data_IF_278337708789
#
_entry.id   IF_278337708789
#
_cell.length_a   1.000
_cell.length_b   1.000
_cell.length_c   1.000
_cell.angle_alpha   90.00
_cell.angle_beta   90.00
_cell.angle_gamma   90.00
#
_symmetry.space_group_name_H-M   'P 1'
#
loop_
_entity.id
_entity.type
_entity.pdbx_description
1 polymer ?
#
# COMPACT_ATOMS: atom_id res chain seq x y z
N UNK A 1 -7.76 -26.42 3.81
CA UNK A 1 -7.92 -25.09 3.12
C UNK A 1 -6.38 -23.84 3.05
N UNK A 2 -5.78 -23.52 2.27
CA UNK A 2 -4.69 -22.87 2.67
C UNK A 2 -4.71 -21.18 2.64
N UNK A 3 -4.58 -20.46 3.17
CA UNK A 3 -4.55 -19.22 3.58
C UNK A 3 -4.69 -18.37 2.56
N UNK A 4 -5.23 -17.03 2.30
CA UNK A 4 -4.51 -16.15 0.91
C UNK A 4 -3.73 -15.28 1.23
N UNK A 5 -3.55 -15.29 2.47
CA UNK A 5 -2.29 -14.50 3.01
C UNK A 5 -1.35 -15.22 4.12
N UNK A 6 -0.27 -14.75 4.30
CA UNK A 6 0.65 -15.63 5.20
C UNK A 6 0.60 -14.81 6.26
N UNK A 7 1.41 -15.33 7.74
CA UNK A 7 1.25 -14.99 8.70
C UNK A 7 2.44 -13.47 8.26
N UNK A 8 3.45 -13.64 7.81
CA UNK A 8 4.28 -12.47 7.81
C UNK A 8 3.44 -11.29 6.80
N UNK A 9 2.74 -11.57 6.46
CA UNK A 9 1.93 -10.44 5.62
C UNK A 9 0.75 -9.50 6.13
N UNK A 10 0.21 -10.71 7.16
CA UNK A 10 -0.68 -9.83 8.17
C UNK A 10 0.23 -9.32 9.34
N UNK A 11 0.64 -10.11 9.74
CA UNK A 11 1.90 -8.82 10.49
C UNK A 11 2.42 -7.71 10.22
N UNK A 12 2.72 -7.61 8.58
CA UNK A 12 3.13 -6.20 8.26
C UNK A 12 1.90 -5.27 8.02
N UNK A 13 1.04 -5.66 8.04
CA UNK A 13 -0.05 -5.25 7.61
C UNK A 13 -0.80 -4.36 9.13
N UNK A 14 -0.80 -5.36 10.69
CA UNK A 14 -1.14 -5.01 11.75
C UNK A 14 0.21 -3.81 11.94
N UNK A 15 1.20 -4.04 11.77
CA UNK A 15 1.89 -2.90 12.27
C UNK A 15 2.07 -1.70 11.02
N UNK A 16 1.43 -1.77 10.10
CA UNK A 16 1.54 -0.09 9.02
C UNK A 16 0.11 0.25 10.39
N UNK A 17 -0.79 -0.54 10.80
CA UNK A 17 -2.18 0.06 11.15
C UNK A 17 -1.78 0.61 12.45
N UNK A 18 -1.10 -0.12 13.35
CA UNK A 18 0.02 0.46 14.54
C UNK A 18 0.48 1.81 14.39
N UNK A 19 0.89 2.10 13.36
CA UNK A 19 1.58 3.27 13.25
C UNK A 19 0.82 4.40 12.44
N UNK A 20 -0.05 3.81 11.67
CA UNK A 20 -1.54 5.06 11.43
C UNK A 20 -1.88 5.32 12.45
N UNK A 21 -2.70 4.64 13.56
CA UNK A 21 -3.01 4.60 14.69
C UNK A 21 -2.08 5.58 15.62
N UNK A 22 -0.98 5.78 15.79
CA UNK A 22 -0.11 6.15 16.33
C UNK A 22 0.32 7.51 15.76
N UNK A 23 0.17 8.19 14.76
CA UNK A 23 -0.24 8.96 13.88
C UNK A 23 0.94 9.27 13.31
N UNK A 24 2.56 8.21 13.00
CA UNK A 24 3.58 7.92 13.11
C UNK A 24 3.99 7.50 11.30
N UNK A 25 2.62 6.82 10.76
CA UNK A 25 3.00 6.39 9.48
C UNK A 25 2.89 7.11 8.59
N UNK A 26 3.93 7.43 7.25
CA UNK A 26 4.56 8.26 6.51
C UNK A 26 4.22 7.50 4.99
N UNK A 27 3.89 7.97 3.88
CA UNK A 27 4.09 7.77 2.70
C UNK A 27 5.09 7.94 2.10
N UNK A 28 5.88 7.09 1.10
CA UNK A 28 6.92 6.79 0.73
C UNK A 28 7.61 8.40 0.27
N UNK A 29 7.96 8.54 -0.85
CA UNK A 29 8.33 9.81 -1.66
C UNK A 29 7.85 10.87 -1.36
N UNK A 30 6.59 11.51 -0.67
CA UNK A 30 5.84 12.20 -0.28
C UNK A 30 6.63 12.80 0.78
N UNK A 31 6.67 11.73 1.98
CA UNK A 31 6.56 12.21 2.77
C UNK A 31 5.32 12.77 4.19
N UNK A 32 4.28 12.80 3.45
CA UNK A 32 3.05 13.06 4.20
C UNK A 32 2.35 12.10 4.89
N UNK A 33 1.72 12.11 6.68
CA UNK A 33 1.31 11.44 6.69
C UNK A 33 0.05 10.53 6.71
N UNK A 34 0.20 9.43 6.84
CA UNK A 34 -1.19 8.38 5.89
C UNK A 34 -2.30 8.45 7.12
N UNK A 35 -3.19 9.08 6.43
CA UNK A 35 -4.67 9.62 6.77
C UNK A 35 -5.34 8.22 6.88
N UNK A 36 -5.81 7.40 5.33
CA UNK A 36 -6.85 6.87 5.10
C UNK A 36 -6.54 5.51 5.68
N UNK A 37 -7.00 4.63 6.37
CA UNK A 37 -7.02 3.06 6.29
C UNK A 37 -6.55 2.29 5.43
N UNK A 38 -7.09 2.50 4.53
CA UNK A 38 -7.09 1.83 2.75
C UNK A 38 -5.65 2.35 2.48
N UNK A 39 -5.04 3.50 2.70
CA UNK A 39 -3.40 3.49 2.29
C UNK A 39 -2.50 2.63 3.29
N UNK A 40 -2.57 2.44 4.58
CA UNK A 40 -2.14 1.97 5.52
C UNK A 40 -1.85 0.78 5.03
N UNK A 41 -3.33 -0.14 5.02
CA UNK A 41 -3.51 -1.23 4.37
C UNK A 41 -2.41 -1.58 3.19
N UNK A 42 -2.35 -0.70 2.41
CA UNK A 42 -2.03 -1.14 0.86
C UNK A 42 -0.40 -0.82 0.63
N UNK A 43 -0.02 0.18 1.63
CA UNK A 43 1.45 0.33 2.88
C UNK A 43 1.76 -1.06 3.06
N UNK A 44 1.33 -1.59 3.84
CA UNK A 44 1.74 -2.75 4.60
C UNK A 44 1.43 -4.38 4.13
N UNK A 45 0.72 -4.43 2.81
CA UNK A 45 0.76 -5.23 1.85
C UNK A 45 1.47 -5.33 0.34
N UNK A 46 2.27 -3.48 0.35
CA UNK A 46 3.18 -3.90 -0.45
C UNK A 46 4.68 -4.06 -0.07
N UNK A 47 4.89 -3.40 0.99
CA UNK A 47 5.98 -4.27 2.14
C UNK A 47 6.23 -5.67 2.20
N UNK A 48 4.99 -6.14 2.87
CA UNK A 48 5.14 -7.87 2.64
C UNK A 48 5.72 -8.81 1.08
N UNK A 49 5.12 -7.82 0.29
CA UNK A 49 5.44 -7.95 -1.07
C UNK A 49 6.92 -7.95 -1.35
N UNK A 50 7.05 -7.00 -1.07
CA UNK A 50 8.89 -6.61 -1.11
C UNK A 50 9.46 -7.56 -0.54
N UNK A 51 8.92 -8.05 0.87
CA UNK A 51 9.82 -9.14 1.65
C UNK A 51 9.55 -10.14 0.87
N UNK A 52 8.68 -10.95 0.07
CA UNK A 52 8.84 -11.96 -0.60
C UNK A 52 7.32 -12.93 0.50
N UNK A 53 6.49 -12.48 0.94
CA UNK A 53 5.49 -12.83 1.65
C UNK A 53 4.45 -12.79 0.62
N UNK A 54 3.53 -14.60 0.97
CA UNK A 54 2.73 -14.61 0.38
C UNK A 54 1.15 -13.98 0.83
N UNK A 55 1.06 -13.01 -0.63
CA UNK A 55 -0.32 -11.81 -0.72
C UNK A 55 -0.49 -12.18 -2.21
N UNK A 56 -1.93 -11.82 -2.19
CA UNK A 56 -2.41 -11.74 -3.46
C UNK A 56 -1.91 -10.90 -4.32
N UNK A 57 -2.05 -11.17 -6.07
CA UNK A 57 -1.45 -10.39 -6.91
C UNK A 57 -2.50 -8.99 -6.89
N UNK A 58 -2.08 -7.72 -6.79
CA UNK A 58 -2.37 -6.64 -7.26
C UNK A 58 -3.48 -7.07 -8.62
N UNK A 59 -4.78 -6.50 -8.60
CA UNK A 59 -5.61 -6.51 -9.80
C UNK A 59 -5.11 -5.41 -10.56
N UNK A 60 -4.59 -5.36 -11.77
CA UNK A 60 -4.78 -4.72 -12.67
C UNK A 60 -5.65 -4.11 -13.19
N UNK A 61 -6.90 -3.42 -13.05
CA UNK A 61 -7.85 -2.63 -13.48
C UNK A 61 -7.21 -2.04 -14.64
N UNK A 62 -7.43 -2.87 -16.17
CA UNK A 62 -7.19 -1.70 -16.94
C UNK A 62 -7.06 -0.17 -17.15
N UNK A 63 -6.24 -0.12 -16.85
CA UNK A 63 -5.75 1.54 -17.34
C UNK A 63 -6.65 2.13 -18.28
N UNK A 64 -7.82 2.60 -18.05
CA UNK A 64 -8.65 3.20 -18.88
C UNK A 64 -7.60 4.13 -20.05
N UNK A 65 -7.06 4.72 -21.05
CA UNK A 65 -5.92 5.59 -21.91
C UNK A 65 -6.43 7.26 -21.04
N UNK A 66 -6.12 7.56 -19.74
CA UNK A 66 -6.35 8.99 -19.43
C UNK A 66 -5.60 9.51 -19.77
N UNK A 67 -5.97 10.77 -21.07
CA UNK A 67 -5.22 11.71 -21.51
C UNK A 67 -4.29 12.34 -20.67
N UNK A 68 -2.95 12.06 -21.15
CA UNK A 68 -1.73 12.87 -20.39
C UNK A 68 -2.04 14.24 -20.59
N UNK A 69 -2.43 15.09 -19.24
CA UNK A 69 -2.58 16.44 -18.88
C UNK A 69 -1.07 16.85 -18.81
N UNK A 70 -0.59 16.88 -19.84
CA UNK A 70 0.45 18.19 -19.73
C UNK A 70 0.07 19.13 -19.41
N UNK A 71 0.19 19.76 -17.75
CA UNK A 71 -0.15 21.05 -17.42
C UNK A 71 1.47 21.34 -17.69
N UNK A 72 2.30 21.88 -19.09
CA UNK A 72 3.79 22.61 -19.18
C UNK A 72 3.44 23.96 -18.37
N UNK A 73 4.15 24.01 -17.45
CA UNK A 73 4.72 25.66 -16.57
C UNK A 73 5.27 25.68 -17.84
N UNK A 74 5.26 26.88 -18.73
CA UNK A 74 6.03 27.78 -19.28
C UNK A 74 4.60 29.18 -19.47
#
# INVERSE_FOLDING_TARGET
MARKYSKKASAKVERAMKERNAGTLKSGRSGRKVTSRKQAIAIGLSEARAAGAKVPKKTSKKRAAGKSGRRSKT
#
